data_IF_708062841100
#
_entry.id   IF_708062841100
#
_cell.length_a   1.000
_cell.length_b   1.000
_cell.length_c   1.000
_cell.angle_alpha   90.00
_cell.angle_beta   90.00
_cell.angle_gamma   90.00
#
_symmetry.space_group_name_H-M   'P 1'
#
loop_
_entity.id
_entity.type
_entity.pdbx_description
1 polymer ?
#
# COMPACT_ATOMS: atom_id res chain seq x y z
N UNK A 1 -34.96 2.41 21.75
CA UNK A 1 -34.16 3.65 21.63
C UNK A 1 -33.94 4.26 20.47
N UNK A 2 -34.51 5.67 20.39
CA UNK A 2 -34.26 5.98 18.75
C UNK A 2 -32.92 5.97 18.44
N UNK A 3 -33.22 5.81 16.85
CA UNK A 3 -32.18 5.71 16.38
C UNK A 3 -31.56 6.79 15.98
N UNK A 4 -30.02 7.22 16.52
CA UNK A 4 -29.50 8.16 16.27
C UNK A 4 -29.39 8.22 14.49
N UNK A 5 -29.95 9.48 14.19
CA UNK A 5 -29.89 9.66 13.42
C UNK A 5 -28.60 10.70 12.45
N UNK A 6 -28.12 10.59 13.51
CA UNK A 6 -26.63 11.68 13.11
C UNK A 6 -26.12 11.42 12.09
N UNK A 7 -25.77 12.20 11.03
CA UNK A 7 -24.79 11.77 10.50
C UNK A 7 -23.52 11.15 10.44
N UNK A 8 -22.65 10.24 9.85
CA UNK A 8 -21.69 8.94 9.56
C UNK A 8 -21.07 10.23 9.97
N UNK A 9 -19.36 10.52 10.70
CA UNK A 9 -18.09 11.17 10.61
C UNK A 9 -17.13 10.51 10.71
N UNK A 10 -15.86 10.78 10.25
CA UNK A 10 -14.79 10.49 10.48
C UNK A 10 -14.35 10.79 11.45
N UNK A 11 -12.84 10.30 12.32
CA UNK A 11 -12.44 10.45 13.43
C UNK A 11 -11.74 11.86 13.20
N UNK A 12 -12.14 12.35 12.34
CA UNK A 12 -11.42 13.74 12.17
C UNK A 12 -12.48 14.73 12.18
N UNK A 13 -13.91 14.13 12.35
CA UNK A 13 -15.30 14.96 12.82
C UNK A 13 -16.06 15.71 11.46
N UNK A 14 -15.81 14.87 10.39
CA UNK A 14 -16.03 15.79 9.11
C UNK A 14 -17.32 14.43 8.51
N UNK A 15 -18.04 15.43 8.33
CA UNK A 15 -19.31 14.10 7.66
C UNK A 15 -19.25 13.44 6.60
N UNK A 16 -18.66 11.94 6.22
CA UNK A 16 -18.92 11.26 4.87
C UNK A 16 -19.58 11.98 4.19
N UNK A 17 -20.84 12.35 4.07
CA UNK A 17 -21.98 12.73 2.89
C UNK A 17 -20.61 13.85 2.36
N UNK A 18 -19.74 14.53 3.01
CA UNK A 18 -19.25 15.61 2.43
C UNK A 18 -17.68 15.31 1.93
N UNK A 19 -17.28 13.74 2.29
CA UNK A 19 -16.02 13.22 1.74
C UNK A 19 -16.32 12.07 0.89
N UNK A 20 -15.71 12.17 -0.60
CA UNK A 20 -15.47 10.74 -1.00
C UNK A 20 -15.27 9.40 -0.31
N UNK A 21 -15.94 8.57 -0.12
CA UNK A 21 -16.50 7.17 0.70
C UNK A 21 -16.70 6.05 0.26
N UNK A 22 -16.38 4.65 0.35
CA UNK A 22 -17.25 3.54 0.33
C UNK A 22 -17.42 2.82 1.64
N UNK A 23 -18.43 2.20 1.74
CA UNK A 23 -18.80 1.37 2.70
C UNK A 23 -18.33 -0.27 2.44
N UNK A 24 -17.65 -0.86 3.67
CA UNK A 24 -16.98 -1.54 3.49
C UNK A 24 -17.98 -3.21 3.30
N UNK A 25 -17.74 -4.45 3.57
CA UNK A 25 -18.56 -5.57 3.97
C UNK A 25 -18.94 -5.32 5.83
N UNK A 26 -17.68 -4.99 6.15
CA UNK A 26 -18.66 -4.64 7.82
C UNK A 26 -19.57 -3.35 7.95
N UNK A 27 -19.54 -2.44 6.88
CA UNK A 27 -20.32 -1.58 7.04
C UNK A 27 -19.32 -0.49 7.92
N UNK A 28 -18.21 -0.41 7.28
CA UNK A 28 -17.23 0.74 7.64
C UNK A 28 -16.71 1.48 6.61
N UNK A 29 -17.03 2.98 7.24
CA UNK A 29 -17.27 4.04 6.09
C UNK A 29 -15.29 3.94 5.92
N UNK A 30 -14.82 3.65 4.17
CA UNK A 30 -13.38 4.47 4.12
C UNK A 30 -13.17 5.30 2.83
N UNK A 31 -12.83 6.50 3.81
CA UNK A 31 -12.21 7.59 2.75
C UNK A 31 -11.92 7.06 1.63
N UNK A 32 -12.05 7.44 0.00
CA UNK A 32 -11.80 7.55 -0.90
C UNK A 32 -10.90 8.59 -1.45
N UNK A 33 -10.16 8.64 -2.31
CA UNK A 33 -8.99 9.55 -3.05
C UNK A 33 -9.30 9.34 -4.87
N UNK A 34 -9.55 10.42 -5.72
CA UNK A 34 -9.47 9.94 -7.04
C UNK A 34 -8.94 11.44 -7.50
N UNK A 35 -7.92 10.84 -8.43
CA UNK A 35 -7.08 12.00 -9.32
C UNK A 35 -7.31 11.43 -10.93
N UNK A 36 -8.04 12.33 -11.59
CA UNK A 36 -8.74 12.37 -12.52
C UNK A 36 -7.93 12.64 -13.73
N UNK A 37 -7.40 11.61 -14.77
CA UNK A 37 -6.73 13.08 -16.15
C UNK A 37 -7.18 13.97 -16.79
N UNK A 38 -6.71 14.59 -17.32
CA UNK A 38 -7.45 15.22 -17.96
C UNK A 38 -7.93 14.87 -19.23
N UNK A 39 -7.61 13.77 -20.19
CA UNK A 39 -7.83 13.03 -20.94
C UNK A 39 -8.46 11.83 -20.85
N UNK A 40 -8.70 11.22 -21.76
CA UNK A 40 -9.65 9.74 -21.96
C UNK A 40 -8.72 9.09 -21.50
N UNK A 41 -8.98 8.21 -19.84
CA UNK A 41 -8.68 7.39 -19.18
C UNK A 41 -7.39 6.39 -19.47
N UNK A 42 -6.57 5.29 -19.94
CA UNK A 42 -5.84 4.89 -20.27
C UNK A 42 -5.89 3.80 -19.76
N UNK A 43 -5.78 3.45 -18.36
CA UNK A 43 -5.88 2.47 -17.77
C UNK A 43 -5.93 2.84 -16.06
N UNK A 44 -6.04 1.91 -15.46
CA UNK A 44 -6.31 2.54 -13.79
C UNK A 44 -5.51 1.75 -13.12
N UNK A 45 -5.15 2.84 -11.72
CA UNK A 45 -4.11 2.20 -10.94
C UNK A 45 -4.44 3.04 -9.76
N UNK A 46 -4.55 1.77 -8.72
CA UNK A 46 -4.87 1.43 -7.92
C UNK A 46 -3.56 1.50 -6.42
N UNK A 47 -3.45 2.97 -5.75
CA UNK A 47 -2.61 2.85 -4.52
C UNK A 47 -2.58 2.66 -3.44
N UNK A 48 -2.17 1.73 -2.63
CA UNK A 48 -1.82 1.38 -1.76
C UNK A 48 -1.01 1.35 -0.26
N UNK A 49 -1.40 2.50 0.55
CA UNK A 49 -0.36 2.71 1.21
C UNK A 49 0.06 2.02 2.59
N UNK A 50 0.83 2.68 3.34
CA UNK A 50 1.82 1.87 4.40
C UNK A 50 0.88 1.79 5.57
N UNK A 51 1.30 1.20 6.50
CA UNK A 51 0.90 0.85 7.89
C UNK A 51 1.45 2.23 8.76
N UNK A 52 0.54 3.08 9.18
CA UNK A 52 -0.17 4.26 10.31
C UNK A 52 0.16 5.51 9.15
N UNK A 53 0.04 5.09 7.88
CA UNK A 53 0.31 6.51 7.02
C UNK A 53 -1.13 6.37 5.90
N UNK A 54 -1.70 7.39 4.64
CA UNK A 54 -2.87 7.73 4.72
C UNK A 54 -2.15 7.70 3.10
N UNK A 55 -3.81 7.72 1.91
CA UNK A 55 -3.98 8.23 0.84
C UNK A 55 -3.32 9.38 0.33
N UNK A 56 -3.55 10.55 1.12
CA UNK A 56 -3.12 11.86 0.48
C UNK A 56 -1.02 12.24 0.46
N UNK A 57 -0.86 11.61 0.76
CA UNK A 57 0.61 11.26 0.92
C UNK A 57 0.92 11.00 -0.31
N UNK A 58 0.34 10.37 -0.94
CA UNK A 58 0.96 10.37 -2.80
C UNK A 58 0.61 11.06 -3.80
N UNK A 59 -0.27 12.45 -3.07
CA UNK A 59 -0.58 12.81 -4.30
C UNK A 59 0.25 13.29 -5.37
N UNK A 60 1.67 13.70 -4.82
CA UNK A 60 2.73 13.95 -6.08
C UNK A 60 2.66 12.91 -6.77
N UNK A 61 2.40 11.79 -6.85
CA UNK A 61 3.03 10.76 -7.40
C UNK A 61 1.96 10.12 -8.16
N UNK A 62 1.12 10.17 -7.98
CA UNK A 62 -0.51 10.19 -8.11
C UNK A 62 -0.87 11.43 -9.66
N UNK A 63 -0.47 12.82 -9.49
CA UNK A 63 -0.44 13.62 -10.29
C UNK A 63 -0.05 13.58 -11.17
N UNK A 64 1.66 12.83 -11.04
CA UNK A 64 2.12 12.54 -12.49
C UNK A 64 1.83 11.50 -13.36
N UNK A 65 1.16 10.51 -12.68
CA UNK A 65 0.26 9.52 -13.57
C UNK A 65 -0.35 9.61 -14.10
N UNK A 66 -1.66 10.88 -13.68
CA UNK A 66 -2.10 11.08 -14.13
C UNK A 66 -1.86 12.11 -15.82
N UNK A 67 -0.48 12.60 -15.15
CA UNK A 67 -0.09 13.24 -16.60
C UNK A 67 0.21 12.36 -17.76
N UNK A 68 0.19 10.97 -17.76
CA UNK A 68 -0.32 9.41 -19.13
C UNK A 68 -1.37 8.96 -19.09
N UNK A 69 -2.13 9.79 -18.72
CA UNK A 69 -3.83 9.97 -19.36
C UNK A 69 -4.35 8.65 -18.22
N UNK A 70 -3.54 8.28 -16.89
CA UNK A 70 -4.15 7.12 -15.67
C UNK A 70 -5.40 8.02 -14.82
N UNK A 71 -6.06 6.98 -14.76
CA UNK A 71 -6.87 7.83 -13.47
C UNK A 71 -6.62 6.65 -12.15
N UNK A 72 -5.85 7.72 -11.24
CA UNK A 72 -5.27 7.03 -9.94
C UNK A 72 -6.63 7.22 -9.00
N UNK A 73 -6.63 5.64 -7.98
CA UNK A 73 -7.64 6.24 -6.69
C UNK A 73 -6.56 5.59 -5.92
N UNK A 74 -7.13 5.47 -4.94
CA UNK A 74 -6.86 4.92 -3.09
C UNK A 74 -8.25 5.24 -2.80
N UNK A 75 -7.70 4.25 -1.10
CA UNK A 75 -8.82 4.75 0.16
C UNK A 75 -7.53 4.54 1.27
N UNK A 76 -7.97 5.63 2.39
CA UNK A 76 -7.34 4.83 3.69
C UNK A 76 -8.10 3.41 4.10
N UNK A 77 -7.02 2.66 4.73
CA UNK A 77 -7.29 1.61 5.24
C UNK A 77 -8.17 1.64 6.14
N UNK A 78 -8.97 0.79 7.07
CA UNK A 78 -9.51 0.79 7.88
C UNK A 78 -8.41 0.80 9.33
N UNK A 79 -9.13 1.96 10.36
CA UNK A 79 -7.58 2.13 11.16
C UNK A 79 -7.21 3.37 10.44
N UNK A 80 -7.15 3.87 9.20
CA UNK A 80 -6.09 4.53 9.23
C UNK A 80 -6.24 6.22 8.86
N UNK A 81 -5.72 6.81 8.74
CA UNK A 81 -6.14 8.37 7.86
C UNK A 81 -7.80 8.71 8.37
N UNK A 82 -8.56 9.02 7.12
CA UNK A 82 -10.15 9.33 7.59
C UNK A 82 -11.09 8.68 7.78
N UNK A 83 -10.36 7.02 7.51
CA UNK A 83 -11.35 5.77 7.55
C UNK A 83 -11.96 5.04 9.00
N UNK A 84 -13.01 4.76 8.93
CA UNK A 84 -13.28 4.35 10.21
C UNK A 84 -12.84 3.61 11.10
N UNK A 85 -12.63 3.10 11.97
CA UNK A 85 -12.15 1.97 12.32
C UNK A 85 -10.93 2.61 13.89
N UNK A 86 -10.77 1.31 14.55
CA UNK A 86 -9.86 1.82 15.95
C UNK A 86 -8.19 2.06 15.05
N UNK A 87 -7.60 2.75 15.31
CA UNK A 87 -6.38 3.73 14.94
C UNK A 87 -5.39 2.24 15.17
N UNK A 88 -5.19 1.68 13.94
CA UNK A 88 -4.02 0.54 13.97
C UNK A 88 -4.46 -0.59 14.49
N UNK A 89 -5.80 -0.86 14.64
CA UNK A 89 -6.44 -2.11 14.73
C UNK A 89 -6.83 -2.78 13.55
N UNK A 90 -6.73 -3.67 12.93
CA UNK A 90 -7.29 -4.78 12.24
C UNK A 90 -7.50 -6.39 12.88
N UNK A 91 -8.76 -6.75 12.65
CA UNK A 91 -8.63 -7.91 13.24
C UNK A 91 -8.52 -9.25 12.46
N UNK A 92 -8.32 -9.30 10.97
CA UNK A 92 -7.93 -9.90 9.95
C UNK A 92 -7.40 -8.74 8.96
N UNK A 93 -5.79 -9.56 8.87
CA UNK A 93 -5.47 -8.93 7.66
C UNK A 93 -5.58 -8.86 6.40
N UNK A 94 -6.63 -9.72 6.17
CA UNK A 94 -7.55 -10.46 4.82
C UNK A 94 -8.78 -8.99 4.76
N UNK A 95 -8.70 -8.48 5.47
CA UNK A 95 -9.87 -7.14 5.49
C UNK A 95 -9.34 -6.27 5.09
N UNK A 96 -7.63 -5.81 4.71
CA UNK A 96 -7.25 -4.92 3.44
C UNK A 96 -7.08 -5.21 2.26
N UNK A 97 -7.16 -6.65 2.02
CA UNK A 97 -7.32 -7.55 0.50
C UNK A 97 -8.38 -7.21 0.41
N UNK A 98 -9.66 -7.48 0.86
CA UNK A 98 -11.13 -7.63 0.42
C UNK A 98 -11.74 -6.15 0.46
N UNK A 99 -11.59 -5.75 0.67
CA UNK A 99 -11.79 -3.65 0.70
C UNK A 99 -10.76 -3.28 -0.47
N UNK A 100 -9.38 -3.37 -0.62
CA UNK A 100 -9.50 -3.10 -1.98
C UNK A 100 -9.46 -3.86 -3.20
N UNK A 101 -10.08 -5.29 -3.25
CA UNK A 101 -10.74 -5.79 -4.11
C UNK A 101 -11.95 -5.09 -4.50
N UNK A 102 -13.02 -4.63 -3.57
CA UNK A 102 -14.33 -4.42 -3.94
C UNK A 102 -13.89 -2.58 -4.28
N UNK A 103 -12.75 -1.34 -4.29
CA UNK A 103 -12.64 -0.46 -3.95
C UNK A 103 -12.38 -0.78 -5.92
N UNK A 104 -11.30 -1.75 -6.48
CA UNK A 104 -11.08 -2.12 -7.37
C UNK A 104 -12.60 -2.18 -8.32
N UNK A 105 -13.71 -3.11 -7.65
CA UNK A 105 -14.48 -3.96 -8.85
C UNK A 105 -15.51 -3.04 -8.92
N UNK A 106 -15.51 -1.47 -7.94
CA UNK A 106 -16.08 -0.70 -8.06
C UNK A 106 -15.48 0.24 -9.29
N UNK A 107 -14.44 0.57 -9.43
CA UNK A 107 -13.90 1.40 -10.28
C UNK A 107 -14.00 0.67 -11.88
N UNK A 108 -13.68 -0.95 -11.73
CA UNK A 108 -14.33 -1.67 -13.00
C UNK A 108 -15.24 -1.23 -13.76
N UNK A 109 -16.45 -1.10 -12.67
CA UNK A 109 -18.20 -0.91 -13.20
C UNK A 109 -17.84 0.08 -14.22
N UNK A 110 -17.26 1.22 -14.13
CA UNK A 110 -17.38 2.32 -14.42
C UNK A 110 -16.59 2.41 -15.83
N UNK A 111 -15.53 1.81 -15.68
CA UNK A 111 -14.34 1.38 -16.88
C UNK A 111 -13.92 0.04 -16.89
N UNK A 112 -14.94 -0.83 -17.18
CA UNK A 112 -14.58 -2.41 -17.50
C UNK A 112 -13.39 -2.56 -18.82
N UNK A 113 -13.20 -1.99 -19.60
CA UNK A 113 -12.31 -2.47 -20.30
C UNK A 113 -11.16 -1.95 -20.05
N UNK A 114 -10.66 -1.02 -19.44
CA UNK A 114 -9.19 -0.83 -18.72
C UNK A 114 -8.50 -1.56 -17.85
N UNK A 115 -7.00 -1.95 -18.43
CA UNK A 115 -6.10 -2.68 -17.24
C UNK A 115 -5.97 -2.00 -16.41
N UNK A 116 -5.85 -2.58 -15.27
CA UNK A 116 -5.68 -2.50 -13.75
C UNK A 116 -4.30 -2.59 -13.53
N UNK A 117 -3.59 -1.54 -12.72
CA UNK A 117 -2.05 -1.76 -12.33
C UNK A 117 -2.52 -1.47 -10.77
N UNK A 118 -1.78 -2.27 -9.73
CA UNK A 118 -1.74 -1.95 -8.33
C UNK A 118 -0.04 -1.79 -8.25
N UNK A 119 -0.38 -0.23 -7.26
CA UNK A 119 0.94 0.12 -6.69
C UNK A 119 0.98 -0.14 -5.17
N UNK A 120 1.97 -0.66 -4.52
CA UNK A 120 1.79 -0.56 -2.80
C UNK A 120 3.32 -0.19 -2.44
N UNK A 121 2.97 0.30 -1.06
CA UNK A 121 4.07 0.85 -0.50
C UNK A 121 4.36 0.02 0.87
N UNK A 122 5.33 -0.32 1.64
CA UNK A 122 5.69 -1.21 3.03
C UNK A 122 4.60 -1.80 2.93
N UNK A 123 3.58 -1.94 4.19
CA UNK A 123 2.35 -2.81 4.49
C UNK A 123 1.84 -2.38 2.65
N UNK A 124 1.61 -1.59 2.40
CA UNK A 124 0.43 -1.80 0.89
C UNK A 124 1.35 -2.65 0.06
N UNK A 125 2.59 -2.93 -0.01
CA UNK A 125 3.03 -3.88 -0.55
C UNK A 125 3.00 -5.10 -0.69
N UNK A 126 3.03 -5.87 0.79
CA UNK A 126 2.01 -6.78 0.95
C UNK A 126 0.62 -6.90 0.83
N UNK A 127 -0.23 -6.19 1.15
CA UNK A 127 -1.25 -5.94 0.10
C UNK A 127 -1.71 -6.08 -0.64
N UNK A 128 -0.89 -5.65 -1.60
CA UNK A 128 -0.74 -5.78 -3.12
C UNK A 128 -0.53 -6.97 -3.24
N UNK A 129 0.87 -7.73 -3.02
CA UNK A 129 1.02 -9.07 -3.51
C UNK A 129 -0.31 -10.19 -3.26
N UNK A 130 -0.54 -9.92 -1.89
CA UNK A 130 -1.80 -10.83 -1.80
C UNK A 130 -3.09 -10.85 -2.60
N UNK A 131 -3.09 -9.19 -2.49
CA UNK A 131 -4.13 -8.75 -3.70
C UNK A 131 -3.99 -9.24 -5.11
N UNK A 132 -3.18 -9.39 -5.49
CA UNK A 132 -3.16 -9.72 -7.19
C UNK A 132 -2.49 -11.38 -7.11
N UNK A 133 -2.28 -12.31 -5.79
CA UNK A 133 -1.99 -13.93 -5.59
C UNK A 133 -3.78 -13.97 -5.60
N UNK A 134 -4.98 -13.50 -4.94
CA UNK A 134 -6.11 -13.77 -4.65
C UNK A 134 -7.07 -13.45 -5.91
N UNK A 135 -7.05 -12.52 -7.18
CA UNK A 135 -7.27 -12.12 -8.47
C UNK A 135 -6.03 -12.15 -9.67
N UNK A 136 -5.26 -13.03 -9.99
CA UNK A 136 -4.04 -13.43 -10.17
C UNK A 136 -4.18 -12.89 -12.01
N UNK A 137 -5.75 -12.64 -12.73
CA UNK A 137 -5.75 -12.24 -13.95
C UNK A 137 -6.43 -11.13 -13.83
N UNK A 138 -6.55 -10.31 -13.15
CA UNK A 138 -7.09 -9.06 -12.68
C UNK A 138 -6.18 -7.48 -12.80
N UNK A 139 -4.99 -7.77 -12.62
CA UNK A 139 -3.99 -6.97 -13.10
C UNK A 139 -2.93 -7.16 -13.95
N UNK A 140 -2.78 -5.88 -15.01
CA UNK A 140 -1.60 -5.88 -15.91
C UNK A 140 -0.32 -5.27 -15.94
N UNK A 141 -0.35 -5.04 -14.20
CA UNK A 141 1.40 -5.11 -13.60
C UNK A 141 1.13 -4.42 -12.05
N UNK A 142 2.16 -4.77 -11.22
CA UNK A 142 2.04 -4.24 -10.08
C UNK A 142 3.27 -3.79 -9.85
N UNK A 143 3.86 -2.69 -9.29
CA UNK A 143 4.71 -1.56 -8.48
C UNK A 143 4.99 -1.65 -6.83
N UNK A 144 5.75 -2.11 -6.41
CA UNK A 144 6.31 -2.01 -5.04
C UNK A 144 6.99 -1.05 -4.78
N UNK A 145 7.32 -0.25 -3.96
CA UNK A 145 8.04 0.60 -3.23
C UNK A 145 8.41 -0.06 -1.97
N UNK A 146 9.49 -0.38 -1.60
CA UNK A 146 10.11 -1.02 -0.43
C UNK A 146 8.89 -1.89 0.45
N UNK A 147 8.35 -2.66 -0.15
CA UNK A 147 7.68 -3.97 0.15
C UNK A 147 7.99 -4.79 1.08
N UNK A 148 7.05 -4.84 1.88
CA UNK A 148 7.03 -5.69 3.74
C UNK A 148 6.29 -7.14 3.05
N UNK A 149 8.02 -8.06 2.95
CA UNK A 149 7.78 -9.44 2.04
C UNK A 149 8.91 -10.03 3.30
N UNK A 150 9.24 -9.94 4.01
CA UNK A 150 9.97 -10.48 5.46
C UNK A 150 10.26 -9.79 6.56
N UNK A 151 9.56 -10.69 7.53
CA UNK A 151 10.48 -9.82 9.04
C UNK A 151 11.83 -10.17 9.15
N UNK A 152 11.93 -8.73 9.61
CA UNK A 152 13.59 -8.37 10.28
C UNK A 152 14.11 -9.60 10.98
N UNK A 153 15.08 -10.70 10.81
CA UNK A 153 15.62 -11.55 11.55
C UNK A 153 15.95 -11.10 13.17
N UNK A 154 15.91 -9.92 13.51
CA UNK A 154 16.23 -9.70 15.18
C UNK A 154 14.81 -9.07 16.02
N UNK A 155 13.64 -8.50 15.08
CA UNK A 155 12.55 -8.61 15.52
C UNK A 155 11.76 -10.34 15.47
N UNK A 156 12.39 -10.98 14.51
CA UNK A 156 11.44 -12.73 14.46
C UNK A 156 12.14 -13.30 14.76
N UNK A 157 12.47 -13.67 16.03
CA UNK A 157 13.02 -15.24 16.23
C UNK A 157 12.30 -15.60 17.25
N UNK A 158 12.51 -16.89 17.11
CA UNK A 158 11.38 -17.78 18.06
C UNK A 158 10.77 -17.46 19.07
N UNK A 159 11.62 -16.97 19.76
CA UNK A 159 11.15 -16.93 21.14
C UNK A 159 10.25 -15.48 20.75
N UNK A 160 10.95 -14.18 20.12
CA UNK A 160 10.00 -13.10 20.22
C UNK A 160 8.96 -13.29 19.69
N UNK A 161 8.60 -14.21 18.61
CA UNK A 161 7.44 -14.69 17.79
C UNK A 161 6.64 -15.09 19.10
N UNK A 162 6.95 -16.21 20.15
CA UNK A 162 6.31 -16.84 21.15
C UNK A 162 5.58 -15.98 21.63
N UNK A 163 6.39 -15.13 22.20
CA UNK A 163 5.99 -14.14 23.81
C UNK A 163 4.73 -13.21 22.27
N UNK A 164 5.00 -12.39 21.51
CA UNK A 164 4.04 -11.75 20.94
C UNK A 164 2.43 -12.35 20.48
N UNK A 165 2.84 -13.72 20.51
CA UNK A 165 1.51 -14.52 20.41
C UNK A 165 0.78 -14.92 21.82
N UNK A 166 1.62 -14.82 23.01
CA UNK A 166 1.20 -14.92 24.50
C UNK A 166 0.72 -13.27 24.88
N UNK A 167 1.56 -12.26 24.67
CA UNK A 167 0.69 -11.18 24.69
C UNK A 167 0.01 -10.93 23.81
N UNK A 168 -0.84 -11.28 22.56
CA UNK A 168 -1.55 -11.00 21.89
C UNK A 168 -3.06 -11.74 22.45
N UNK A 169 -2.84 -12.82 22.86
CA UNK A 169 -3.94 -13.07 23.73
C UNK A 169 -4.17 -12.20 25.25
N UNK A 170 -3.46 -12.13 25.67
CA UNK A 170 -3.81 -11.43 26.92
C UNK A 170 -3.74 -9.70 26.74
N UNK A 171 -2.86 -9.23 26.75
CA UNK A 171 -3.37 -7.67 26.32
C UNK A 171 -2.69 -7.21 24.81
N UNK A 172 -3.97 -7.74 23.92
CA UNK A 172 -3.83 -7.43 22.38
C UNK A 172 -3.74 -6.09 21.89
N UNK A 173 -3.80 -4.98 22.89
CA UNK A 173 -3.67 -3.57 22.50
C UNK A 173 -2.21 -2.77 23.20
N UNK A 174 -1.54 -3.65 24.20
CA UNK A 174 -0.14 -3.18 24.37
C UNK A 174 0.69 -2.72 22.99
N UNK A 175 0.75 -1.64 23.00
CA UNK A 175 1.98 -0.87 22.38
C UNK A 175 3.25 -1.80 22.27
N UNK A 176 3.96 -1.86 21.44
CA UNK A 176 5.64 -1.85 21.37
C UNK A 176 6.13 -0.80 20.61
N UNK A 177 6.81 -0.78 20.16
CA UNK A 177 7.77 0.48 20.08
C UNK A 177 7.29 1.35 18.77
N UNK A 178 7.13 2.52 18.80
CA UNK A 178 6.68 3.27 18.13
C UNK A 178 7.51 3.44 16.43
N UNK A 179 7.24 3.82 15.41
CA UNK A 179 8.41 3.73 14.21
C UNK A 179 9.22 5.17 13.99
N UNK A 180 10.44 5.20 14.18
CA UNK A 180 11.50 6.07 14.24
C UNK A 180 11.40 7.14 13.33
N UNK A 181 10.61 8.07 12.99
CA UNK A 181 10.24 9.22 11.68
C UNK A 181 11.86 8.94 10.88
N UNK A 182 12.64 9.21 11.71
CA UNK A 182 14.35 9.51 11.35
C UNK A 182 14.91 8.64 10.58
N UNK A 183 14.23 6.84 9.94
CA UNK A 183 14.93 6.01 9.19
C UNK A 183 13.57 6.05 8.28
N UNK A 184 12.76 6.47 7.77
CA UNK A 184 11.80 6.68 6.76
C UNK A 184 12.23 7.56 5.79
N UNK A 185 13.01 8.29 5.65
CA UNK A 185 13.76 9.57 5.12
C UNK A 185 15.28 9.80 5.42
N UNK A 186 16.05 10.62 4.25
CA UNK A 186 17.28 10.80 4.59
C UNK A 186 16.80 12.58 4.73
N UNK A 187 15.66 12.64 3.67
CA UNK A 187 15.18 13.98 3.38
C UNK A 187 14.89 14.61 4.90
N UNK A 188 15.00 15.42 5.21
CA UNK A 188 14.67 16.27 6.60
C UNK A 188 13.37 16.75 6.84
N UNK A 189 13.30 17.25 5.67
CA UNK A 189 12.23 18.17 5.21
C UNK A 189 10.67 16.82 4.88
N UNK A 190 10.87 15.81 4.33
CA UNK A 190 9.96 14.81 4.37
C UNK A 190 9.86 14.22 5.93
N UNK A 191 10.88 14.20 6.74
CA UNK A 191 10.44 13.51 7.90
C UNK A 191 9.63 14.80 8.94
N UNK A 192 9.99 16.00 8.31
CA UNK A 192 8.77 16.92 9.37
C UNK A 192 7.54 16.68 8.68
N UNK A 193 7.61 16.87 7.25
CA UNK A 193 6.22 16.39 6.79
C UNK A 193 5.69 15.08 7.56
N UNK A 194 6.13 14.18 7.56
CA UNK A 194 5.71 12.80 8.11
C UNK A 194 4.87 13.06 9.52
N UNK A 195 5.98 13.98 10.40
CA UNK A 195 5.95 14.38 12.00
C UNK A 195 4.74 14.73 12.13
N UNK A 196 4.60 15.80 11.22
CA UNK A 196 3.54 16.93 11.40
C UNK A 196 2.21 16.80 11.01
N UNK A 197 2.13 15.40 9.84
CA UNK A 197 1.21 15.39 9.82
C UNK A 197 -0.29 14.59 10.46
N UNK A 198 -1.39 15.14 10.78
CA UNK A 198 -1.95 14.85 11.77
C UNK A 198 -2.73 13.62 11.18
N UNK A 199 -2.82 13.11 9.85
CA UNK A 199 -3.49 11.82 9.78
C UNK A 199 -2.49 10.80 9.88
N UNK A 200 -1.17 11.08 10.22
CA UNK A 200 -0.52 9.77 10.06
C UNK A 200 -0.96 9.43 11.67
N UNK A 201 -0.37 8.20 11.65
CA UNK A 201 -0.58 7.42 13.27
C UNK A 201 0.86 7.87 13.80
N UNK A 202 1.17 8.45 14.91
CA UNK A 202 2.59 8.64 15.80
C UNK A 202 3.16 7.63 17.39
N UNK A 203 1.42 6.94 17.45
CA UNK A 203 1.77 5.81 18.28
C UNK A 203 2.58 4.94 18.11
N UNK A 204 2.60 4.13 19.47
CA UNK A 204 2.75 2.65 19.66
C UNK A 204 2.59 1.31 18.76
N UNK A 205 3.24 0.82 17.79
CA UNK A 205 2.81 -0.25 17.12
C UNK A 205 1.63 -1.38 18.35
N UNK A 206 0.75 -2.06 18.16
CA UNK A 206 -0.25 -2.57 18.96
C UNK A 206 -0.05 -4.13 18.79
N UNK A 207 0.74 -4.72 19.69
CA UNK A 207 1.08 -6.26 19.90
C UNK A 207 -0.12 -7.27 18.58
N UNK A 208 -1.63 -6.65 18.88
CA UNK A 208 -2.30 -7.33 17.73
C UNK A 208 -1.96 -7.10 16.09
N UNK A 209 -1.85 -5.65 15.92
CA UNK A 209 -1.32 -5.29 14.29
C UNK A 209 -0.08 -6.58 14.33
N UNK A 210 1.03 -5.99 14.80
CA UNK A 210 2.14 -6.87 14.41
C UNK A 210 1.91 -8.27 14.32
N UNK A 211 0.95 -9.10 14.96
CA UNK A 211 0.63 -10.30 14.97
C UNK A 211 0.28 -10.60 13.21
N UNK A 212 -0.87 -9.43 12.81
CA UNK A 212 -1.51 -9.81 11.84
C UNK A 212 -0.35 -9.14 10.17
N UNK A 213 0.74 -8.72 10.86
CA UNK A 213 1.56 -8.27 9.75
C UNK A 213 2.41 -9.42 9.46
N UNK A 214 2.77 -10.17 10.62
CA UNK A 214 3.06 -11.92 10.17
C UNK A 214 2.66 -12.76 10.09
N UNK A 215 1.27 -12.54 9.71
CA UNK A 215 0.15 -13.72 9.49
C UNK A 215 0.31 -13.34 7.84
N UNK A 216 0.36 -12.16 7.67
CA UNK A 216 0.49 -11.56 6.46
C UNK A 216 2.30 -12.15 5.43
N UNK A 217 3.29 -11.94 6.16
CA UNK A 217 4.44 -12.30 6.22
C UNK A 217 4.59 -14.09 5.65
N UNK A 218 3.63 -14.55 6.15
CA UNK A 218 3.71 -15.85 6.44
C UNK A 218 3.32 -16.34 4.99
N UNK A 219 1.89 -15.69 5.05
CA UNK A 219 1.32 -15.92 3.71
C UNK A 219 1.99 -15.35 2.35
N UNK A 220 2.55 -14.47 2.55
CA UNK A 220 3.06 -14.25 1.45
C UNK A 220 4.07 -15.00 0.76
N UNK A 221 5.12 -15.76 1.33
CA UNK A 221 5.88 -16.55 1.46
C UNK A 221 5.83 -17.64 0.66
N UNK A 222 4.30 -18.15 0.96
CA UNK A 222 3.60 -19.52 0.17
C UNK A 222 2.90 -19.02 -1.01
N UNK A 223 2.52 -17.30 -1.02
CA UNK A 223 2.19 -17.11 -1.87
C UNK A 223 3.04 -16.92 -3.33
N UNK A 224 3.81 -16.52 -3.00
CA UNK A 224 5.03 -15.83 -4.11
C UNK A 224 4.86 -16.73 -5.40
N UNK A 225 5.33 -17.72 -5.50
CA UNK A 225 5.73 -18.40 -6.59
C UNK A 225 4.39 -19.05 -7.34
N UNK A 226 3.11 -18.29 -7.00
CA UNK A 226 2.12 -18.08 -7.83
C UNK A 226 2.04 -16.84 -8.74
N UNK A 227 2.14 -16.20 -8.13
CA UNK A 227 2.65 -14.35 -9.17
C UNK A 227 3.24 -14.76 -10.61
N UNK A 228 2.76 -14.55 -11.32
CA UNK A 228 3.39 -13.97 -12.61
C UNK A 228 3.00 -12.58 -13.45
N UNK A 229 2.60 -12.05 -12.83
CA UNK A 229 2.16 -10.71 -13.53
C UNK A 229 3.05 -10.06 -13.71
N UNK A 230 3.72 -9.10 -14.58
CA UNK A 230 4.65 -8.11 -14.56
C UNK A 230 5.01 -7.03 -12.90
N UNK A 231 5.72 -7.42 -13.11
CA UNK A 231 6.25 -6.67 -11.62
C UNK A 231 7.82 -5.86 -11.54
N UNK A 232 7.89 -4.57 -11.07
CA UNK A 232 8.89 -3.75 -10.56
C UNK A 232 8.81 -3.18 -9.45
N UNK A 233 10.08 -3.43 -8.43
CA UNK A 233 10.26 -3.51 -7.20
C UNK A 233 11.17 -2.28 -7.55
N UNK A 234 11.08 -1.42 -6.10
CA UNK A 234 12.02 -0.71 -6.01
C UNK A 234 12.12 -0.49 -4.59
N UNK A 235 13.33 -0.40 -4.09
CA UNK A 235 13.85 -0.45 -2.61
C UNK A 235 15.22 0.12 -2.37
N UNK A 236 15.36 0.70 -1.51
CA UNK A 236 16.44 1.32 -0.71
C UNK A 236 17.29 0.47 0.32
N UNK A 237 19.00 0.86 -0.21
CA UNK A 237 19.73 -0.67 0.08
C UNK A 237 19.99 -0.33 1.86
N UNK A 238 19.53 1.11 2.59
CA UNK A 238 19.62 1.04 3.66
C UNK A 238 18.48 1.39 4.44
N UNK A 239 17.32 1.01 4.14
CA UNK A 239 15.88 0.60 4.72
C UNK A 239 15.71 -0.51 5.61
N UNK A 240 15.45 0.28 7.15
CA UNK A 240 15.65 -0.30 8.24
C UNK A 240 14.50 -0.84 8.68
N UNK A 241 13.11 -0.74 7.88
CA UNK A 241 11.80 -0.61 8.40
C UNK A 241 11.69 -1.66 8.21
N UNK A 242 12.09 -1.96 6.35
CA UNK A 242 11.62 -3.14 5.52
C UNK A 242 12.84 -3.86 5.31
N UNK A 243 13.18 -4.88 5.50
CA UNK A 243 14.70 -5.27 4.85
C UNK A 243 14.85 -6.25 3.37
N UNK A 244 15.43 -5.39 2.57
CA UNK A 244 15.83 -5.56 1.50
C UNK A 244 15.67 -6.72 0.74
N UNK A 245 16.48 -7.78 1.76
CA UNK A 245 16.47 -9.18 1.35
C UNK A 245 15.11 -9.88 0.91
N UNK A 246 13.90 -9.08 1.92
CA UNK A 246 12.77 -9.56 1.13
C UNK A 246 12.53 -9.20 -0.26
N UNK A 247 12.75 -8.15 -1.12
CA UNK A 247 12.80 -8.07 -2.37
C UNK A 247 13.56 -9.23 -3.28
N UNK A 248 14.53 -9.34 -2.58
CA UNK A 248 15.65 -10.41 -3.51
C UNK A 248 14.85 -11.79 -3.30
N UNK A 249 14.04 -11.66 -2.14
CA UNK A 249 13.19 -13.27 -2.17
C UNK A 249 11.95 -13.18 -2.96
N UNK A 250 11.77 -12.09 -3.42
CA UNK A 250 10.90 -11.98 -4.29
C UNK A 250 11.10 -11.94 -5.60
N UNK A 251 11.75 -11.49 -5.54
CA UNK A 251 12.60 -11.35 -6.88
C UNK A 251 12.96 -13.07 -7.52
N UNK A 252 14.07 -13.73 -6.87
CA UNK A 252 13.99 -15.28 -6.67
C UNK A 252 12.51 -15.90 -6.90
N UNK A 253 12.03 -15.84 -6.34
CA UNK A 253 10.75 -16.68 -5.97
C UNK A 253 9.33 -16.39 -7.46
N UNK A 254 8.83 -15.46 -7.23
CA UNK A 254 7.64 -14.88 -8.46
C UNK A 254 8.22 -15.41 -9.96
N UNK A 255 6.73 -15.94 -10.42
CA UNK A 255 7.36 -16.93 -11.64
C UNK A 255 6.98 -15.58 -12.89
N UNK A 256 7.14 -14.58 -12.44
CA UNK A 256 7.09 -13.79 -13.62
C UNK A 256 8.20 -13.57 -14.65
N UNK A 257 7.63 -13.64 -15.87
CA UNK A 257 8.82 -12.93 -17.21
C UNK A 257 9.32 -11.75 -17.56
N UNK A 258 8.11 -11.14 -16.96
CA UNK A 258 8.62 -9.34 -16.43
C UNK A 258 8.58 -9.27 -15.15
N UNK A 259 10.05 -9.19 -14.63
CA UNK A 259 9.89 -8.74 -13.05
C UNK A 259 11.76 -7.80 -13.26
N UNK A 260 11.37 -7.04 -12.74
CA UNK A 260 12.43 -6.09 -12.68
C UNK A 260 12.79 -5.32 -10.96
N UNK A 261 13.73 -4.84 -10.34
CA UNK A 261 14.58 -4.68 -9.13
C UNK A 261 15.44 -3.46 -9.53
N UNK A 262 14.67 -2.52 -9.03
CA UNK A 262 16.04 -0.92 -9.26
C UNK A 262 16.04 -0.95 -7.15
N UNK A 263 17.42 -0.92 -7.04
CA UNK A 263 17.82 -0.78 -5.63
C UNK A 263 18.66 0.69 -5.94
N UNK A 264 18.23 1.79 -4.53
CA UNK A 264 18.44 3.06 -4.60
C UNK A 264 19.62 2.62 -3.88
N UNK A 265 21.43 3.28 -3.97
CA UNK A 265 21.95 3.02 -3.01
C UNK A 265 21.93 3.93 -1.60
N UNK A 266 22.25 3.82 -0.56
CA UNK A 266 22.24 4.37 0.59
C UNK A 266 20.68 5.03 1.00
N UNK A 267 19.52 4.88 0.30
CA UNK A 267 18.53 5.25 0.17
C UNK A 267 17.66 4.52 1.28
N UNK A 268 16.71 5.42 2.31
CA UNK A 268 15.64 4.37 3.33
C UNK A 268 14.80 4.31 2.22
N UNK A 269 13.96 3.86 3.42
CA UNK A 269 12.26 3.28 3.64
C UNK A 269 11.65 3.84 2.42
N UNK A 270 11.07 4.94 2.75
CA UNK A 270 10.24 5.90 1.52
C UNK A 270 11.31 6.72 0.52
N UNK A 271 11.16 5.58 -0.41
CA UNK A 271 11.78 6.05 -1.79
C UNK A 271 10.88 7.37 -2.37
N UNK A 272 9.73 7.16 -2.61
CA UNK A 272 8.85 8.34 -3.32
C UNK A 272 8.78 9.78 -2.23
N UNK A 273 9.37 9.86 -1.00
CA UNK A 273 9.75 10.91 -0.64
C UNK A 273 11.51 10.93 0.45
N UNK A 274 12.03 10.38 -0.51
CA UNK A 274 13.82 10.15 -0.28
C UNK A 274 14.18 11.83 -0.92
N UNK A 275 15.61 11.94 -0.80
CA UNK A 275 15.71 13.04 -1.53
C UNK A 275 15.84 13.45 -2.88
N UNK A 276 15.71 14.66 -3.05
CA UNK A 276 15.18 14.72 -4.55
C UNK A 276 15.53 13.73 -5.69
N UNK A 277 17.00 13.68 -5.43
CA UNK A 277 17.70 12.98 -6.50
C UNK A 277 16.86 11.43 -6.56
N UNK A 278 16.83 10.79 -5.99
CA UNK A 278 16.15 10.01 -5.47
C UNK A 278 14.56 9.80 -5.75
N UNK A 279 14.00 10.17 -4.73
CA UNK A 279 12.26 10.65 -5.20
C UNK A 279 12.03 11.10 -7.04
N UNK A 280 12.92 12.05 -7.40
CA UNK A 280 12.62 11.93 -9.01
C UNK A 280 12.84 10.91 -9.59
N UNK A 281 14.14 9.86 -9.32
CA UNK A 281 14.62 8.93 -10.27
C UNK A 281 13.07 7.94 -9.94
N UNK A 282 12.89 7.38 -8.60
CA UNK A 282 11.84 6.76 -8.13
C UNK A 282 10.64 7.10 -9.18
N UNK A 283 10.34 8.33 -9.54
CA UNK A 283 8.72 8.43 -9.87
C UNK A 283 9.06 8.33 -11.66
N UNK A 284 10.35 8.79 -12.23
CA UNK A 284 10.60 8.47 -13.63
C UNK A 284 10.59 6.79 -13.66
N UNK A 285 11.25 6.56 -13.27
CA UNK A 285 10.94 5.15 -13.16
C UNK A 285 9.69 4.24 -13.01
N UNK A 286 9.00 4.77 -12.46
CA UNK A 286 7.52 4.16 -12.40
C UNK A 286 6.92 4.79 -13.13
N UNK A 287 6.99 6.32 -13.99
CA UNK A 287 6.05 6.61 -14.88
C UNK A 287 6.25 5.68 -16.28
N UNK A 288 7.94 5.82 -16.51
CA UNK A 288 8.32 4.67 -17.80
C UNK A 288 8.05 3.51 -17.75
N UNK A 289 7.89 2.77 -16.78
CA UNK A 289 7.58 1.46 -16.37
C UNK A 289 6.33 0.92 -16.84
N UNK A 290 4.89 1.55 -16.62
CA UNK A 290 3.60 1.86 -16.34
C UNK A 290 3.64 2.30 -17.98
N UNK A 291 4.20 3.62 -18.55
CA UNK A 291 3.78 3.58 -20.14
C UNK A 291 4.07 3.01 -20.68
N UNK A 292 4.99 2.13 -20.78
CA UNK A 292 5.47 1.12 -21.33
C UNK A 292 4.28 0.08 -21.47
N UNK A 293 3.79 -0.62 -20.30
CA UNK A 293 2.63 -1.59 -20.28
C UNK A 293 1.69 -1.30 -20.78
N UNK A 294 1.08 -0.01 -20.79
CA UNK A 294 -0.02 1.07 -21.28
C UNK A 294 0.06 0.62 -22.66
N UNK A 295 1.29 1.08 -23.10
CA UNK A 295 1.09 1.44 -24.87
C UNK A 295 1.74 -0.23 -25.14
N UNK A 296 1.99 -1.34 -24.96
CA UNK A 296 2.02 -2.26 -25.32
C UNK A 296 0.53 -3.34 -25.27
N UNK A 297 -0.09 -2.74 -24.42
CA UNK A 297 -1.63 -3.28 -24.43
C UNK A 297 -2.94 -2.62 -25.53
N UNK A 298 -2.34 -1.61 -25.47
CA UNK A 298 -3.09 -0.60 -26.71
C UNK A 298 -2.39 -0.47 -27.98
N UNK A 299 -1.71 -1.51 -28.42
CA UNK A 299 -0.91 -1.50 -29.77
C UNK A 299 -2.49 -1.80 -30.57
N UNK A 300 -2.08 -1.15 -32.33
CA UNK A 300 -3.55 -1.61 -32.92
C UNK A 300 -3.32 -2.63 -33.78
N UNK A 301 -4.66 -3.58 -33.10
CA UNK A 301 -4.76 -5.09 -34.15
C UNK A 301 -4.28 -4.83 -35.52
N UNK A 302 -3.43 -4.69 -36.43
CA UNK A 302 -3.01 -4.72 -37.96
C UNK A 302 -3.94 -6.31 -38.14
N UNK A 303 -4.87 -5.56 -38.98
CA UNK A 303 -6.14 -6.76 -39.72
C UNK A 303 -4.75 -6.43 -40.59
#
# INVERSE_FOLDING_TARGET
>A
MPEDNSPRRSPQNIPYQDLPHMVNADGQYLFCRYWKPAGTPRALVFIVHGAGEHCGRYDDLAQMLTGLNLFVFAHDHVGHGQSEGDRMVVSDFHIFIRDSLQHIELMKKDHPDLPVFILGHSMGGAISILTACEKPDEFSGMVLISPLVVASPEAATPIKVFAAKVLNLVLPNLTLGAIDPNVVSRNKKEVESYTSDPLVYHGGMKVSFVIQLMNAIAKIERSLPKLTLPVLVLHGSLDKLCDIKGSYLLMDTVQSQDKTLKVYDEAYHALHRELPEVSTAVFQEILTWIGQKVSADGGPSHT
#
